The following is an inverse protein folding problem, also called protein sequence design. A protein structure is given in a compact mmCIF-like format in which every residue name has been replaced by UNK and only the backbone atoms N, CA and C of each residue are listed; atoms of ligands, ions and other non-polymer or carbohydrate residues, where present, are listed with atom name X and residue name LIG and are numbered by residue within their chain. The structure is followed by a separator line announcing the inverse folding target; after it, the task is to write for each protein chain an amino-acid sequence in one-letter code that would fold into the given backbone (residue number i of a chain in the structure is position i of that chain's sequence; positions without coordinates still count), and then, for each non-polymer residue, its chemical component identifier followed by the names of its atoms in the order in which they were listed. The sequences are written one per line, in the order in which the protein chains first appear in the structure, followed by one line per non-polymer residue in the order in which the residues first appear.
data_IF_709763693407
#
_entry.id   IF_709763693407
#
_cell.length_a   1.000
_cell.length_b   1.000
_cell.length_c   1.000
_cell.angle_alpha   90.00
_cell.angle_beta   90.00
_cell.angle_gamma   90.00
#
_symmetry.space_group_name_H-M   'P 1'
#
loop_
_entity.id
_entity.type
_entity.pdbx_description
1 polymer ?
2 non-polymer ?
3 water ?
#
# COMPACT_ATOMS: atom_id res chain seq x y z
N UNK A 15 -15.72 13.57 0.31
CA UNK A 15 -15.08 14.25 1.43
C UNK A 15 -14.51 15.60 1.00
N UNK A 16 -14.96 16.67 1.65
CA UNK A 16 -14.47 18.01 1.36
C UNK A 16 -13.28 18.31 2.26
N UNK A 17 -12.17 18.69 1.64
CA UNK A 17 -10.94 18.99 2.36
C UNK A 17 -10.83 20.49 2.68
N UNK A 18 -10.08 20.79 3.74
CA UNK A 18 -9.76 22.18 4.03
C UNK A 18 -8.91 22.78 2.91
N UNK A 19 -8.82 24.11 2.91
CA UNK A 19 -8.01 24.77 1.89
C UNK A 19 -6.53 24.41 2.03
N UNK A 20 -6.06 24.25 3.27
CA UNK A 20 -4.68 23.83 3.45
C UNK A 20 -4.47 22.41 2.92
N UNK A 21 -5.40 21.49 3.21
CA UNK A 21 -5.24 20.11 2.77
C UNK A 21 -5.47 19.98 1.27
N UNK A 22 -6.28 20.85 0.67
CA UNK A 22 -6.42 20.88 -0.78
C UNK A 22 -5.08 21.21 -1.42
N UNK A 23 -4.36 22.19 -0.87
CA UNK A 23 -3.04 22.50 -1.40
C UNK A 23 -2.08 21.33 -1.17
N UNK A 24 -2.24 20.60 -0.08
CA UNK A 24 -1.40 19.43 0.14
C UNK A 24 -1.66 18.38 -0.93
N UNK A 25 -2.94 18.15 -1.27
CA UNK A 25 -3.29 17.21 -2.31
C UNK A 25 -2.62 17.57 -3.61
N UNK A 26 -2.62 18.87 -3.95
CA UNK A 26 -2.04 19.28 -5.22
C UNK A 26 -0.53 19.16 -5.20
N UNK A 27 0.08 19.35 -4.03
CA UNK A 27 1.51 19.11 -3.90
C UNK A 27 1.82 17.63 -4.04
N UNK A 28 0.97 16.78 -3.47
CA UNK A 28 1.21 15.34 -3.57
C UNK A 28 1.16 14.90 -5.02
N UNK A 29 0.17 15.38 -5.75
CA UNK A 29 0.06 15.00 -7.15
C UNK A 29 1.23 15.52 -7.96
N UNK A 30 1.84 16.61 -7.53
CA UNK A 30 2.97 17.14 -8.28
C UNK A 30 4.20 16.27 -8.09
N UNK A 31 4.57 15.98 -6.83
CA UNK A 31 5.76 15.17 -6.61
C UNK A 31 5.54 13.70 -6.96
N UNK A 32 4.31 13.30 -7.26
CA UNK A 32 4.02 11.94 -7.67
C UNK A 32 3.83 11.81 -9.18
N UNK A 33 3.99 12.92 -9.92
CA UNK A 33 3.62 12.94 -11.33
C UNK A 33 4.78 12.47 -12.20
N UNK A 34 4.47 12.25 -13.48
CA UNK A 34 5.48 11.79 -14.43
C UNK A 34 6.66 12.76 -14.52
N UNK A 35 6.41 14.05 -14.31
CA UNK A 35 7.49 15.03 -14.39
C UNK A 35 8.68 14.65 -13.51
N UNK A 36 8.44 14.00 -12.38
CA UNK A 36 9.50 13.66 -11.46
C UNK A 36 9.69 12.16 -11.36
N UNK A 37 9.37 11.43 -12.43
CA UNK A 37 9.40 9.97 -12.37
C UNK A 37 10.80 9.44 -12.04
N UNK A 38 11.85 10.18 -12.43
CA UNK A 38 13.21 9.75 -12.11
C UNK A 38 13.51 9.77 -10.61
N UNK A 39 12.72 10.51 -9.84
CA UNK A 39 12.93 10.64 -8.39
C UNK A 39 11.90 9.89 -7.58
N UNK A 40 10.61 9.91 -7.99
CA UNK A 40 9.52 9.40 -7.16
C UNK A 40 9.20 7.92 -7.39
N UNK A 41 9.66 7.31 -8.48
CA UNK A 41 9.19 5.96 -8.75
C UNK A 41 9.62 4.98 -7.65
N UNK A 42 10.68 5.29 -6.90
CA UNK A 42 11.03 4.44 -5.77
C UNK A 42 10.08 4.60 -4.57
N UNK A 43 9.30 5.67 -4.52
CA UNK A 43 8.44 6.00 -3.38
C UNK A 43 6.96 5.91 -3.74
N UNK A 44 6.63 5.51 -4.95
CA UNK A 44 5.23 5.50 -5.37
C UNK A 44 4.41 4.45 -4.64
N UNK A 45 5.03 3.36 -4.22
CA UNK A 45 4.32 2.20 -3.70
C UNK A 45 5.02 1.67 -2.46
N UNK A 46 4.32 0.88 -1.64
CA UNK A 46 4.92 0.40 -0.41
C UNK A 46 6.17 -0.41 -0.65
N UNK A 47 7.13 -0.26 0.26
CA UNK A 47 8.30 -1.13 0.23
C UNK A 47 7.86 -2.57 0.40
N UNK A 48 8.40 -3.46 -0.48
CA UNK A 48 8.07 -4.89 -0.49
C UNK A 48 9.38 -5.60 -0.19
N UNK A 49 9.53 -6.12 1.03
CA UNK A 49 10.84 -6.63 1.44
C UNK A 49 11.24 -7.84 0.61
N UNK A 50 10.26 -8.67 0.22
CA UNK A 50 10.59 -9.88 -0.53
C UNK A 50 10.99 -9.50 -1.95
N UNK A 51 10.25 -8.60 -2.59
CA UNK A 51 10.52 -8.27 -3.98
C UNK A 51 11.87 -7.60 -4.13
N UNK A 52 12.24 -6.82 -3.14
CA UNK A 52 13.47 -6.04 -3.11
C UNK A 52 14.62 -6.78 -2.42
N UNK A 53 14.38 -7.96 -1.86
CA UNK A 53 15.42 -8.74 -1.21
C UNK A 53 16.06 -8.02 -0.03
N UNK A 54 15.26 -7.41 0.83
CA UNK A 54 15.76 -6.59 1.91
C UNK A 54 16.04 -7.42 3.16
N UNK A 55 17.13 -7.07 3.86
CA UNK A 55 17.46 -7.66 5.15
C UNK A 55 17.18 -6.64 6.28
N UNK A 56 16.36 -7.05 7.25
CA UNK A 56 16.17 -6.31 8.51
C UNK A 56 15.38 -5.02 8.34
N UNK A 57 14.50 -4.94 7.34
CA UNK A 57 13.89 -3.67 7.05
C UNK A 57 13.03 -3.23 8.22
N UNK A 58 12.20 -4.12 8.77
CA UNK A 58 11.26 -3.74 9.83
C UNK A 58 11.91 -3.81 11.21
N UNK A 59 13.15 -4.30 11.30
CA UNK A 59 13.95 -4.04 12.50
C UNK A 59 14.36 -2.58 12.56
N UNK A 60 14.59 -1.95 11.42
CA UNK A 60 15.00 -0.54 11.42
C UNK A 60 13.80 0.39 11.27
N UNK A 61 12.82 0.02 10.46
CA UNK A 61 11.68 0.87 10.12
C UNK A 61 10.48 0.34 10.88
N UNK A 62 9.92 1.15 11.78
CA UNK A 62 8.78 0.67 12.57
C UNK A 62 7.43 0.94 11.91
N UNK A 63 7.35 1.96 11.06
CA UNK A 63 6.12 2.25 10.33
C UNK A 63 6.49 2.67 8.92
N UNK A 64 6.12 1.83 7.95
CA UNK A 64 6.38 2.10 6.55
C UNK A 64 5.45 3.17 6.02
N UNK A 65 5.91 3.92 5.01
CA UNK A 65 5.10 4.96 4.41
C UNK A 65 5.53 5.18 2.96
N UNK A 66 4.59 5.56 2.12
CA UNK A 66 4.90 5.76 0.72
C UNK A 66 3.84 6.69 0.14
N UNK A 67 4.02 7.06 -1.14
CA UNK A 67 3.15 8.07 -1.75
C UNK A 67 1.72 7.57 -1.94
N UNK A 68 1.56 6.29 -2.32
CA UNK A 68 0.22 5.76 -2.51
C UNK A 68 -0.57 5.76 -1.20
N UNK A 69 0.09 5.44 -0.09
CA UNK A 69 -0.57 5.40 1.20
C UNK A 69 -0.94 6.79 1.68
N UNK A 70 -0.06 7.77 1.50
CA UNK A 70 -0.37 9.14 1.85
C UNK A 70 -1.57 9.64 1.06
N UNK A 71 -1.65 9.30 -0.24
CA UNK A 71 -2.81 9.67 -1.05
C UNK A 71 -4.10 9.04 -0.53
N UNK A 72 -4.05 7.76 -0.17
CA UNK A 72 -5.21 7.09 0.41
C UNK A 72 -5.65 7.80 1.68
N UNK A 73 -4.71 8.07 2.59
CA UNK A 73 -5.10 8.63 3.88
C UNK A 73 -5.66 10.04 3.71
N UNK A 74 -5.00 10.84 2.88
CA UNK A 74 -5.49 12.19 2.59
C UNK A 74 -6.91 12.17 2.05
N UNK A 75 -7.18 11.29 1.06
CA UNK A 75 -8.48 11.32 0.41
C UNK A 75 -9.55 10.63 1.23
N UNK A 76 -9.20 9.87 2.27
CA UNK A 76 -10.21 9.28 3.14
C UNK A 76 -10.36 10.09 4.43
N UNK A 77 -9.80 11.29 4.49
CA UNK A 77 -9.99 12.13 5.66
C UNK A 77 -9.20 11.79 6.91
N UNK A 78 -8.06 11.12 6.77
CA UNK A 78 -7.29 10.71 7.93
C UNK A 78 -6.26 11.75 8.37
N UNK A 79 -6.06 12.81 7.61
CA UNK A 79 -5.21 13.92 8.00
C UNK A 79 -6.08 15.09 8.45
N UNK A 80 -5.98 15.46 9.70
CA UNK A 80 -6.80 16.56 10.22
C UNK A 80 -6.18 17.92 9.94
N UNK A 81 -4.87 18.02 9.93
CA UNK A 81 -4.20 19.26 9.58
C UNK A 81 -3.10 18.99 8.56
N UNK A 82 -2.64 20.07 7.90
CA UNK A 82 -1.50 19.91 6.98
C UNK A 82 -0.27 19.32 7.67
N UNK A 83 -0.13 19.50 8.98
CA UNK A 83 1.02 18.93 9.69
C UNK A 83 0.91 17.41 9.80
N UNK A 84 -0.30 16.88 9.91
CA UNK A 84 -0.47 15.43 9.90
C UNK A 84 -0.01 14.85 8.58
N UNK A 85 -0.37 15.49 7.45
CA UNK A 85 0.06 15.07 6.12
C UNK A 85 1.58 15.23 5.98
N UNK A 86 2.13 16.33 6.45
CA UNK A 86 3.58 16.54 6.34
C UNK A 86 4.35 15.54 7.18
N UNK A 87 3.78 15.10 8.32
CA UNK A 87 4.43 14.07 9.13
C UNK A 87 4.65 12.81 8.33
N UNK A 88 3.63 12.34 7.61
CA UNK A 88 3.78 11.09 6.85
C UNK A 88 4.74 11.24 5.69
N UNK A 89 4.73 12.38 5.01
CA UNK A 89 5.71 12.60 3.95
C UNK A 89 7.12 12.54 4.52
N UNK A 90 7.34 13.21 5.65
CA UNK A 90 8.66 13.22 6.29
C UNK A 90 9.03 11.81 6.74
N UNK A 91 8.05 11.05 7.24
CA UNK A 91 8.32 9.69 7.66
C UNK A 91 8.79 8.83 6.50
N UNK A 92 8.18 9.02 5.33
CA UNK A 92 8.55 8.27 4.16
C UNK A 92 10.01 8.49 3.82
N UNK A 93 10.44 9.76 3.83
CA UNK A 93 11.81 10.04 3.44
C UNK A 93 12.80 9.58 4.52
N UNK A 94 12.47 9.81 5.82
CA UNK A 94 13.38 9.46 6.90
C UNK A 94 13.56 7.95 6.98
N UNK A 95 12.49 7.18 6.72
CA UNK A 95 12.63 5.73 6.62
C UNK A 95 13.69 5.34 5.59
N UNK A 96 13.63 5.96 4.40
CA UNK A 96 14.58 5.68 3.34
C UNK A 96 15.98 6.08 3.77
N UNK A 97 16.14 7.27 4.35
CA UNK A 97 17.49 7.69 4.72
C UNK A 97 18.14 6.76 5.76
N UNK A 98 17.37 6.34 6.75
CA UNK A 98 17.99 5.66 7.87
C UNK A 98 18.18 4.17 7.59
N UNK A 99 17.31 3.56 6.79
CA UNK A 99 17.56 2.17 6.42
C UNK A 99 18.66 2.04 5.37
N UNK A 100 18.59 2.88 4.33
CA UNK A 100 19.53 2.73 3.22
C UNK A 100 20.87 3.44 3.44
N UNK A 101 20.89 4.49 4.24
CA UNK A 101 22.15 5.22 4.44
C UNK A 101 22.17 6.43 3.54
N UNK A 102 22.67 7.57 4.02
CA UNK A 102 22.57 8.80 3.23
C UNK A 102 23.49 8.80 2.02
N UNK A 103 24.49 7.93 2.00
CA UNK A 103 25.33 7.78 0.81
C UNK A 103 24.73 6.85 -0.26
N UNK A 104 23.59 6.22 -0.02
CA UNK A 104 22.95 5.35 -0.99
C UNK A 104 22.33 6.16 -2.12
N UNK A 105 22.18 5.49 -3.26
CA UNK A 105 21.61 6.16 -4.41
C UNK A 105 20.16 6.55 -4.15
N UNK A 106 19.43 5.70 -3.43
CA UNK A 106 18.01 5.96 -3.25
C UNK A 106 17.83 7.11 -2.25
N UNK A 107 18.72 7.24 -1.28
CA UNK A 107 18.65 8.39 -0.39
C UNK A 107 18.97 9.66 -1.14
N UNK A 108 19.90 9.60 -2.10
CA UNK A 108 20.31 10.80 -2.81
C UNK A 108 19.17 11.34 -3.66
N UNK A 109 18.40 10.46 -4.31
CA UNK A 109 17.27 10.96 -5.09
C UNK A 109 16.13 11.36 -4.17
N UNK A 110 15.97 10.64 -3.05
CA UNK A 110 15.02 11.05 -2.03
C UNK A 110 15.20 12.48 -1.60
N UNK A 111 16.44 12.88 -1.28
CA UNK A 111 16.70 14.24 -0.82
C UNK A 111 16.30 15.24 -1.89
N UNK A 112 16.55 14.92 -3.16
CA UNK A 112 16.13 15.78 -4.26
C UNK A 112 14.62 15.96 -4.25
N UNK A 113 13.88 14.86 -4.13
CA UNK A 113 12.42 14.95 -4.11
C UNK A 113 11.91 15.67 -2.86
N UNK A 114 12.55 15.45 -1.71
CA UNK A 114 12.12 16.11 -0.49
C UNK A 114 12.36 17.61 -0.56
N UNK A 115 13.47 18.03 -1.16
CA UNK A 115 13.73 19.45 -1.29
C UNK A 115 12.65 20.11 -2.14
N UNK A 116 12.16 19.38 -3.16
CA UNK A 116 11.07 19.89 -3.97
C UNK A 116 9.83 20.03 -3.13
N UNK A 117 9.54 18.99 -2.35
CA UNK A 117 8.34 19.03 -1.51
C UNK A 117 8.46 20.13 -0.46
N UNK A 118 9.60 20.22 0.23
CA UNK A 118 9.79 21.25 1.25
C UNK A 118 9.54 22.63 0.70
N UNK A 119 10.08 22.92 -0.49
CA UNK A 119 9.91 24.23 -1.10
C UNK A 119 8.44 24.54 -1.30
N UNK A 120 7.67 23.57 -1.81
CA UNK A 120 6.25 23.83 -2.08
C UNK A 120 5.42 23.85 -0.79
N UNK A 121 5.73 22.96 0.14
CA UNK A 121 4.91 22.88 1.35
C UNK A 121 5.02 24.15 2.19
N UNK A 122 6.15 24.86 2.07
CA UNK A 122 6.32 26.10 2.79
C UNK A 122 5.29 27.15 2.39
N UNK A 123 4.68 27.01 1.22
CA UNK A 123 3.74 28.01 0.72
C UNK A 123 2.28 27.71 1.07
N UNK A 124 2.01 26.70 1.87
CA UNK A 124 0.63 26.30 2.17
C UNK A 124 0.12 27.19 3.30
N UNK A 125 -1.09 27.76 3.18
CA UNK A 125 -1.62 28.60 4.26
C UNK A 125 -1.97 27.77 5.49
N UNK A 126 -2.14 28.46 6.62
CA UNK A 126 -2.51 27.77 7.84
C UNK A 126 -3.85 27.06 7.69
N UNK A 127 -4.04 26.03 8.52
CA UNK A 127 -5.28 25.26 8.51
C UNK A 127 -6.52 26.11 8.68
N UNK B 16 -2.71 -17.06 19.46
CA UNK B 16 -2.87 -15.72 20.03
C UNK B 16 -2.18 -14.69 19.15
N UNK B 17 -2.97 -13.90 18.44
CA UNK B 17 -2.42 -12.86 17.58
C UNK B 17 -2.11 -11.60 18.40
N UNK B 18 -1.23 -10.76 17.85
CA UNK B 18 -0.94 -9.45 18.41
C UNK B 18 -2.09 -8.48 18.11
N UNK B 19 -2.09 -7.33 18.79
CA UNK B 19 -3.14 -6.35 18.56
C UNK B 19 -3.16 -5.90 17.11
N UNK B 20 -1.99 -5.75 16.51
CA UNK B 20 -1.94 -5.32 15.12
C UNK B 20 -2.49 -6.38 14.19
N UNK B 21 -2.13 -7.65 14.43
CA UNK B 21 -2.62 -8.72 13.56
C UNK B 21 -4.08 -9.03 13.84
N UNK B 22 -4.55 -8.82 15.07
CA UNK B 22 -5.98 -8.94 15.33
C UNK B 22 -6.78 -7.96 14.48
N UNK B 23 -6.30 -6.72 14.38
CA UNK B 23 -6.96 -5.75 13.51
C UNK B 23 -6.87 -6.19 12.05
N UNK B 24 -5.74 -6.79 11.65
CA UNK B 24 -5.64 -7.34 10.30
C UNK B 24 -6.66 -8.43 10.02
N UNK B 25 -6.86 -9.34 10.97
CA UNK B 25 -7.91 -10.35 10.83
C UNK B 25 -9.29 -9.72 10.65
N UNK B 26 -9.55 -8.66 11.40
CA UNK B 26 -10.86 -8.02 11.30
C UNK B 26 -11.04 -7.39 9.92
N UNK B 27 -9.97 -6.80 9.38
CA UNK B 27 -10.04 -6.24 8.04
C UNK B 27 -10.24 -7.35 7.01
N UNK B 28 -9.52 -8.46 7.15
CA UNK B 28 -9.68 -9.57 6.23
C UNK B 28 -11.11 -10.11 6.25
N UNK B 29 -11.71 -10.19 7.44
CA UNK B 29 -13.09 -10.66 7.51
C UNK B 29 -14.03 -9.68 6.82
N UNK B 30 -13.80 -8.38 6.98
CA UNK B 30 -14.69 -7.41 6.38
C UNK B 30 -14.64 -7.50 4.85
N UNK B 31 -13.44 -7.41 4.27
CA UNK B 31 -13.33 -7.43 2.82
C UNK B 31 -13.66 -8.79 2.21
N UNK B 32 -13.76 -9.84 3.04
CA UNK B 32 -14.15 -11.15 2.55
C UNK B 32 -15.64 -11.42 2.74
N UNK B 33 -16.41 -10.48 3.31
CA UNK B 33 -17.78 -10.76 3.72
C UNK B 33 -18.76 -10.53 2.56
N UNK B 34 -19.99 -10.99 2.75
CA UNK B 34 -21.02 -10.86 1.73
C UNK B 34 -21.19 -9.43 1.27
N UNK B 35 -20.94 -8.47 2.18
CA UNK B 35 -21.12 -7.07 1.85
C UNK B 35 -20.40 -6.70 0.56
N UNK B 36 -19.24 -7.29 0.32
CA UNK B 36 -18.43 -6.93 -0.83
C UNK B 36 -18.33 -8.09 -1.83
N UNK B 37 -19.35 -8.97 -1.86
CA UNK B 37 -19.29 -10.19 -2.66
C UNK B 37 -19.15 -9.86 -4.14
N UNK B 38 -19.75 -8.76 -4.58
CA UNK B 38 -19.62 -8.34 -5.96
C UNK B 38 -18.19 -7.96 -6.33
N UNK B 39 -17.33 -7.74 -5.34
CA UNK B 39 -15.93 -7.42 -5.58
C UNK B 39 -15.00 -8.59 -5.25
N UNK B 40 -15.24 -9.31 -4.15
CA UNK B 40 -14.24 -10.23 -3.63
C UNK B 40 -14.44 -11.66 -4.11
N UNK B 41 -15.55 -11.98 -4.76
CA UNK B 41 -15.74 -13.39 -5.13
C UNK B 41 -14.69 -13.84 -6.12
N UNK B 42 -14.11 -12.91 -6.89
CA UNK B 42 -12.98 -13.24 -7.74
C UNK B 42 -11.72 -13.63 -6.97
N UNK B 43 -11.62 -13.26 -5.69
CA UNK B 43 -10.39 -13.43 -4.92
C UNK B 43 -10.53 -14.41 -3.78
N UNK B 44 -11.69 -15.03 -3.61
CA UNK B 44 -11.93 -15.89 -2.47
C UNK B 44 -11.22 -17.23 -2.58
N UNK B 45 -10.86 -17.66 -3.81
CA UNK B 45 -10.18 -18.93 -4.05
C UNK B 45 -8.96 -18.74 -4.93
N UNK B 46 -7.99 -19.65 -4.85
CA UNK B 46 -6.86 -19.60 -5.78
C UNK B 46 -7.29 -19.63 -7.25
N UNK B 47 -6.60 -18.85 -8.07
CA UNK B 47 -6.87 -18.88 -9.49
C UNK B 47 -6.70 -20.30 -10.00
N UNK B 48 -7.67 -20.77 -10.82
CA UNK B 48 -7.68 -22.08 -11.46
C UNK B 48 -7.48 -21.85 -12.97
N UNK B 49 -6.25 -22.05 -13.43
CA UNK B 49 -5.93 -21.74 -14.81
C UNK B 49 -6.72 -22.62 -15.78
N UNK B 50 -7.05 -23.85 -15.38
CA UNK B 50 -7.81 -24.73 -16.28
C UNK B 50 -9.26 -24.28 -16.34
N UNK B 51 -9.87 -24.05 -15.15
CA UNK B 51 -11.28 -23.68 -15.10
C UNK B 51 -11.51 -22.35 -15.80
N UNK B 52 -10.54 -21.45 -15.73
CA UNK B 52 -10.71 -20.12 -16.26
C UNK B 52 -10.11 -19.96 -17.65
N UNK B 53 -9.50 -21.00 -18.19
CA UNK B 53 -9.02 -20.95 -19.56
C UNK B 53 -7.89 -19.97 -19.79
N UNK B 54 -6.97 -19.87 -18.84
CA UNK B 54 -5.97 -18.82 -18.89
C UNK B 54 -4.77 -19.26 -19.71
N UNK B 55 -4.18 -18.30 -20.41
CA UNK B 55 -2.93 -18.50 -21.15
C UNK B 55 -1.79 -17.78 -20.46
N UNK B 56 -0.71 -18.52 -20.16
CA UNK B 56 0.55 -17.99 -19.68
C UNK B 56 0.48 -17.42 -18.27
N UNK B 57 -0.46 -17.88 -17.46
CA UNK B 57 -0.65 -17.26 -16.15
C UNK B 57 0.61 -17.37 -15.31
N UNK B 58 1.15 -18.58 -15.20
CA UNK B 58 2.32 -18.78 -14.36
C UNK B 58 3.62 -18.28 -14.98
N UNK B 59 3.62 -17.89 -16.25
CA UNK B 59 4.76 -17.17 -16.81
C UNK B 59 4.81 -15.75 -16.27
N UNK B 60 3.65 -15.17 -15.96
CA UNK B 60 3.59 -13.81 -15.46
C UNK B 60 3.57 -13.80 -13.94
N UNK B 61 2.75 -14.67 -13.35
CA UNK B 61 2.53 -14.68 -11.90
C UNK B 61 3.39 -15.75 -11.30
N UNK B 62 4.48 -15.38 -10.64
CA UNK B 62 5.42 -16.33 -10.11
C UNK B 62 5.01 -16.86 -8.74
N UNK B 63 4.16 -16.14 -8.02
CA UNK B 63 3.62 -16.65 -6.76
C UNK B 63 2.16 -16.22 -6.63
N UNK B 64 1.28 -17.21 -6.71
CA UNK B 64 -0.14 -16.92 -6.65
C UNK B 64 -0.56 -16.55 -5.21
N UNK B 65 -1.64 -15.79 -5.09
CA UNK B 65 -2.12 -15.50 -3.73
C UNK B 65 -3.59 -15.17 -3.82
N UNK B 66 -4.32 -15.41 -2.73
CA UNK B 66 -5.76 -15.17 -2.70
C UNK B 66 -6.20 -15.06 -1.24
N UNK B 67 -7.48 -14.73 -1.04
CA UNK B 67 -7.98 -14.43 0.28
C UNK B 67 -8.04 -15.65 1.17
N UNK B 68 -8.41 -16.80 0.63
CA UNK B 68 -8.48 -18.01 1.45
C UNK B 68 -7.10 -18.41 1.94
N UNK B 69 -6.09 -18.27 1.08
CA UNK B 69 -4.72 -18.59 1.50
C UNK B 69 -4.21 -17.60 2.53
N UNK B 70 -4.54 -16.32 2.40
CA UNK B 70 -4.13 -15.33 3.40
C UNK B 70 -4.78 -15.65 4.74
N UNK B 71 -6.05 -16.05 4.72
CA UNK B 71 -6.71 -16.44 5.97
C UNK B 71 -6.01 -17.63 6.61
N UNK B 72 -5.71 -18.66 5.84
CA UNK B 72 -5.08 -19.85 6.41
C UNK B 72 -3.73 -19.49 7.01
N UNK B 73 -2.98 -18.60 6.34
CA UNK B 73 -1.67 -18.21 6.84
C UNK B 73 -1.81 -17.35 8.09
N UNK B 74 -2.82 -16.49 8.11
CA UNK B 74 -3.00 -15.64 9.28
C UNK B 74 -3.38 -16.46 10.51
N UNK B 75 -4.34 -17.37 10.35
CA UNK B 75 -4.83 -18.14 11.48
C UNK B 75 -3.89 -19.27 11.89
N UNK B 76 -2.91 -19.61 11.07
CA UNK B 76 -1.92 -20.63 11.41
C UNK B 76 -0.63 -20.00 11.92
N UNK B 77 -0.60 -18.68 12.07
CA UNK B 77 0.51 -18.04 12.74
C UNK B 77 1.70 -17.78 11.85
N UNK B 78 1.51 -17.71 10.55
CA UNK B 78 2.64 -17.52 9.64
C UNK B 78 2.97 -16.06 9.38
N UNK B 79 2.04 -15.14 9.70
CA UNK B 79 2.34 -13.71 9.67
C UNK B 79 2.83 -13.28 11.05
N UNK B 80 4.00 -12.67 11.09
CA UNK B 80 4.59 -12.23 12.34
C UNK B 80 4.45 -10.73 12.56
N UNK B 81 4.21 -9.96 11.51
CA UNK B 81 3.88 -8.55 11.62
C UNK B 81 2.74 -8.25 10.67
N UNK B 82 2.10 -7.11 10.87
CA UNK B 82 1.03 -6.70 9.97
C UNK B 82 1.54 -6.46 8.55
N UNK B 83 2.84 -6.23 8.39
CA UNK B 83 3.40 -6.00 7.06
C UNK B 83 3.58 -7.30 6.30
N UNK B 84 3.85 -8.40 7.00
CA UNK B 84 3.83 -9.71 6.35
C UNK B 84 2.45 -9.97 5.79
N UNK B 85 1.42 -9.64 6.58
CA UNK B 85 0.04 -9.78 6.14
C UNK B 85 -0.21 -8.88 4.93
N UNK B 86 0.16 -7.62 5.04
CA UNK B 86 -0.14 -6.68 3.97
C UNK B 86 0.58 -7.05 2.67
N UNK B 87 1.78 -7.64 2.77
CA UNK B 87 2.54 -7.98 1.58
C UNK B 87 1.80 -9.02 0.74
N UNK B 88 1.15 -9.99 1.39
CA UNK B 88 0.38 -10.99 0.64
C UNK B 88 -0.88 -10.38 0.03
N UNK B 89 -1.56 -9.50 0.77
CA UNK B 89 -2.74 -8.83 0.23
C UNK B 89 -2.36 -8.07 -1.03
N UNK B 90 -1.22 -7.36 -1.00
CA UNK B 90 -0.78 -6.61 -2.18
C UNK B 90 -0.33 -7.55 -3.30
N UNK B 91 0.33 -8.66 -2.94
CA UNK B 91 0.69 -9.66 -3.94
C UNK B 91 -0.54 -10.18 -4.68
N UNK B 92 -1.59 -10.51 -3.94
CA UNK B 92 -2.85 -10.90 -4.56
C UNK B 92 -3.30 -9.88 -5.60
N UNK B 93 -3.43 -8.60 -5.18
CA UNK B 93 -3.94 -7.59 -6.09
C UNK B 93 -2.96 -7.30 -7.22
N UNK B 94 -1.66 -7.23 -6.91
CA UNK B 94 -0.68 -6.94 -7.95
C UNK B 94 -0.64 -8.05 -9.00
N UNK B 95 -0.81 -9.31 -8.57
CA UNK B 95 -0.86 -10.39 -9.56
C UNK B 95 -2.00 -10.15 -10.55
N UNK B 96 -3.18 -9.80 -10.03
CA UNK B 96 -4.36 -9.54 -10.84
C UNK B 96 -4.15 -8.38 -11.81
N UNK B 97 -3.59 -7.28 -11.34
CA UNK B 97 -3.31 -6.16 -12.24
C UNK B 97 -2.28 -6.55 -13.30
N UNK B 98 -1.20 -7.21 -12.91
CA UNK B 98 -0.13 -7.47 -13.85
C UNK B 98 -0.58 -8.42 -14.97
N UNK B 99 -1.31 -9.45 -14.60
CA UNK B 99 -1.73 -10.43 -15.59
C UNK B 99 -2.88 -9.92 -16.46
N UNK B 100 -3.92 -9.38 -15.83
CA UNK B 100 -5.15 -9.08 -16.57
C UNK B 100 -5.09 -7.72 -17.24
N UNK B 101 -4.22 -6.82 -16.76
CA UNK B 101 -4.16 -5.48 -17.31
C UNK B 101 -5.04 -4.52 -16.52
N UNK B 102 -4.58 -3.27 -16.40
CA UNK B 102 -5.24 -2.29 -15.51
C UNK B 102 -6.63 -1.92 -16.00
N UNK B 103 -6.88 -2.01 -17.29
CA UNK B 103 -8.18 -1.68 -17.86
C UNK B 103 -9.16 -2.84 -17.86
N UNK B 104 -8.74 -4.02 -17.39
CA UNK B 104 -9.61 -5.19 -17.36
C UNK B 104 -10.66 -5.00 -16.28
N UNK B 105 -11.80 -5.66 -16.45
CA UNK B 105 -12.89 -5.55 -15.50
C UNK B 105 -12.51 -6.10 -14.15
N UNK B 106 -11.75 -7.21 -14.15
CA UNK B 106 -11.37 -7.80 -12.88
C UNK B 106 -10.35 -6.91 -12.16
N UNK B 107 -9.45 -6.28 -12.91
CA UNK B 107 -8.51 -5.35 -12.28
C UNK B 107 -9.25 -4.15 -11.69
N UNK B 108 -10.30 -3.68 -12.36
CA UNK B 108 -11.05 -2.53 -11.85
C UNK B 108 -11.82 -2.88 -10.57
N UNK B 109 -12.42 -4.07 -10.52
CA UNK B 109 -13.04 -4.54 -9.28
C UNK B 109 -11.99 -4.70 -8.19
N UNK B 110 -10.83 -5.27 -8.56
CA UNK B 110 -9.75 -5.40 -7.60
C UNK B 110 -9.33 -4.06 -6.99
N UNK B 111 -9.27 -3.01 -7.81
CA UNK B 111 -8.89 -1.70 -7.28
C UNK B 111 -9.92 -1.17 -6.28
N UNK B 112 -11.20 -1.45 -6.51
CA UNK B 112 -12.22 -1.04 -5.55
C UNK B 112 -12.04 -1.76 -4.21
N UNK B 113 -11.85 -3.08 -4.23
CA UNK B 113 -11.62 -3.80 -3.00
C UNK B 113 -10.34 -3.33 -2.33
N UNK B 114 -9.27 -3.16 -3.12
CA UNK B 114 -8.00 -2.76 -2.53
C UNK B 114 -8.10 -1.39 -1.85
N UNK B 115 -8.85 -0.46 -2.45
CA UNK B 115 -9.06 0.85 -1.83
C UNK B 115 -9.69 0.68 -0.45
N UNK B 116 -10.70 -0.20 -0.34
CA UNK B 116 -11.28 -0.45 0.97
C UNK B 116 -10.21 -0.96 1.93
N UNK B 117 -9.50 -1.99 1.51
CA UNK B 117 -8.41 -2.52 2.33
C UNK B 117 -7.42 -1.43 2.75
N UNK B 118 -6.94 -0.64 1.80
CA UNK B 118 -5.89 0.32 2.08
C UNK B 118 -6.35 1.35 3.11
N UNK B 119 -7.59 1.82 2.98
CA UNK B 119 -8.10 2.82 3.89
C UNK B 119 -8.10 2.29 5.31
N UNK B 120 -8.46 1.02 5.50
CA UNK B 120 -8.56 0.49 6.85
C UNK B 120 -7.22 0.03 7.39
N UNK B 121 -6.34 -0.49 6.52
CA UNK B 121 -5.01 -0.89 7.00
C UNK B 121 -4.23 0.31 7.57
N UNK B 122 -4.48 1.50 7.05
CA UNK B 122 -3.78 2.67 7.54
C UNK B 122 -4.11 2.98 8.99
N UNK B 123 -5.20 2.42 9.52
CA UNK B 123 -5.59 2.63 10.91
C UNK B 123 -5.12 1.53 11.83
N UNK B 124 -4.43 0.52 11.33
CA UNK B 124 -3.99 -0.59 12.19
C UNK B 124 -2.94 -0.11 13.18
N UNK B 125 -2.99 -0.53 14.44
CA UNK B 125 -1.94 -0.14 15.40
C UNK B 125 -0.60 -0.74 15.00
N UNK B 126 0.44 -0.18 15.60
CA UNK B 126 1.80 -0.64 15.40
C UNK B 126 1.96 -2.09 15.88
N UNK B 127 2.97 -2.76 15.34
CA UNK B 127 3.29 -4.12 15.76
C UNK B 127 3.87 -4.14 17.16
N UNK B 128 3.83 -5.31 17.79
CA UNK B 128 4.43 -5.51 19.11
C UNK B 128 5.92 -5.18 19.13
#
# INVERSE_FOLDING_TARGET
SPKREYEERNVGKRLRLSEALKACSNILKDISSQRYRDLNHFFLKPVDVVALGLHDYYDVVKKAMDLSTIKTKLESGQYHTKYDFADDVRLMFNNCYKYNGEDSEVARVGKQLQAIFDENFAKVPDDES
SPKREYEERNVGKRLRLSEALKACSNILKDISSQRYRDLNHFFLKPVDVVALGLHDYYDVVKKAMDLSTIKTKLESGQYHTKYDFADDVRLMFNNCYKYNGEDSEVARVGKQLQAIFDENFAKVPDDES
#
